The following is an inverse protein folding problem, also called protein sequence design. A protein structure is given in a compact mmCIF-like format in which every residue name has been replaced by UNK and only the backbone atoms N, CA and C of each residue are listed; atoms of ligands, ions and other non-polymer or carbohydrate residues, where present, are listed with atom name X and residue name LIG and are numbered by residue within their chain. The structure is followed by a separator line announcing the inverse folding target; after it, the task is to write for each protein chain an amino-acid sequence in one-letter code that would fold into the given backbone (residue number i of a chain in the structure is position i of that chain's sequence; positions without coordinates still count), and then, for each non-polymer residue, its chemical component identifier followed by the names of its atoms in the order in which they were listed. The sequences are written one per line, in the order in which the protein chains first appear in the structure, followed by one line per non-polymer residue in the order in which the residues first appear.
data_IF_996525272526
#
_entry.id   IF_996525272526
#
_cell.length_a   1.000
_cell.length_b   1.000
_cell.length_c   1.000
_cell.angle_alpha   90.00
_cell.angle_beta   90.00
_cell.angle_gamma   90.00
#
_symmetry.space_group_name_H-M   'P 1'
#
loop_
_entity.id
_entity.type
_entity.pdbx_description
1 polymer ?
#
# COMPACT_ATOMS: atom_id res chain seq x y z
N UNK A 1 -3.19 -14.06 14.21
CA UNK A 1 -3.10 -12.56 13.12
C UNK A 1 -1.10 -12.13 12.78
N UNK A 2 -0.27 -13.07 12.23
CA UNK A 2 0.58 -12.41 12.06
C UNK A 2 1.01 -11.33 11.51
N UNK A 3 0.93 -10.12 11.95
CA UNK A 3 0.71 -8.86 10.88
C UNK A 3 2.49 -8.98 10.21
N UNK A 4 2.50 -9.80 8.85
CA UNK A 4 4.00 -9.32 8.45
C UNK A 4 3.95 -7.50 8.36
N UNK A 5 5.21 -7.44 8.83
CA UNK A 5 5.13 -5.66 9.28
C UNK A 5 4.49 -4.91 8.07
N UNK A 6 2.95 -4.45 7.75
CA UNK A 6 2.75 -3.66 6.96
C UNK A 6 3.15 -2.49 6.90
N UNK A 7 3.88 -1.91 6.40
CA UNK A 7 4.65 -0.39 6.20
C UNK A 7 3.45 0.53 5.39
N UNK A 8 3.60 1.87 5.46
CA UNK A 8 2.33 2.93 4.80
C UNK A 8 3.16 3.83 4.56
N UNK A 9 3.18 4.50 3.21
CA UNK A 9 4.14 5.28 2.59
C UNK A 9 2.89 6.13 1.97
N UNK A 10 3.37 7.33 3.36
CA UNK A 10 2.16 8.67 3.37
C UNK A 10 3.12 9.56 2.16
N UNK A 11 4.30 9.88 1.93
CA UNK A 11 4.73 10.79 1.02
C UNK A 11 5.76 11.34 2.32
N UNK A 12 6.13 10.83 3.24
CA UNK A 12 6.77 11.73 4.37
C UNK A 12 8.41 11.20 3.92
N UNK A 13 8.68 10.15 3.84
CA UNK A 13 9.91 9.95 3.53
C UNK A 13 10.71 10.32 2.07
N UNK A 14 9.65 11.01 1.46
CA UNK A 14 10.39 11.48 0.12
C UNK A 14 10.54 12.99 0.53
N UNK A 15 10.06 13.71 1.49
CA UNK A 15 10.28 15.06 1.97
C UNK A 15 11.51 15.26 2.03
N UNK A 16 12.28 14.39 2.78
CA UNK A 16 13.67 14.19 3.43
C UNK A 16 14.90 13.63 2.53
N UNK A 17 14.64 13.63 1.14
CA UNK A 17 15.61 12.79 0.68
C UNK A 17 16.46 14.21 -0.07
N UNK A 18 18.06 13.75 -0.07
CA UNK A 18 18.92 14.30 -1.01
C UNK A 18 18.88 14.08 -2.35
N UNK A 19 18.50 15.54 -2.84
CA UNK A 19 17.75 15.84 -4.48
C UNK A 19 19.17 16.59 -5.20
N UNK A 20 20.39 16.12 -4.78
CA UNK A 20 22.01 16.37 -5.06
C UNK A 20 22.32 15.94 -6.42
N UNK A 21 22.35 16.61 -7.70
CA UNK A 21 22.56 16.01 -9.09
C UNK A 21 24.22 15.28 -9.24
N UNK A 22 24.80 14.46 -10.32
CA UNK A 22 25.77 14.11 -10.18
C UNK A 22 26.83 15.24 -10.80
N UNK A 23 28.10 15.64 -10.49
CA UNK A 23 29.67 16.56 -10.33
C UNK A 23 29.86 16.41 -11.66
N UNK A 24 28.80 15.92 -12.65
CA UNK A 24 28.85 16.20 -14.55
C UNK A 24 28.74 17.41 -14.90
N UNK A 25 29.76 17.95 -15.54
CA UNK A 25 29.29 19.22 -16.65
C UNK A 25 28.16 18.37 -17.65
N UNK A 26 27.11 17.97 -17.51
CA UNK A 26 26.60 17.78 -18.61
C UNK A 26 25.28 18.04 -18.35
N UNK A 27 24.25 18.20 -19.76
CA UNK A 27 22.91 18.70 -19.80
C UNK A 27 22.29 17.32 -19.63
N UNK A 28 21.41 17.71 -19.04
CA UNK A 28 20.62 15.95 -19.00
C UNK A 28 19.26 16.02 -19.70
N UNK A 29 18.97 15.48 -20.43
CA UNK A 29 17.02 15.44 -21.11
C UNK A 29 16.63 14.76 -20.07
N UNK A 30 15.34 15.57 -20.21
CA UNK A 30 14.03 15.43 -19.48
C UNK A 30 13.19 13.89 -19.24
N UNK A 31 14.11 13.02 -20.15
CA UNK A 31 13.95 11.47 -19.91
C UNK A 31 15.04 11.03 -18.68
N UNK A 32 16.10 11.36 -18.57
CA UNK A 32 16.98 11.39 -17.58
C UNK A 32 16.41 11.91 -16.39
N UNK A 33 16.32 12.95 -15.81
CA UNK A 33 15.73 13.87 -15.02
C UNK A 33 14.39 13.35 -14.22
N UNK A 34 13.45 12.71 -15.26
CA UNK A 34 12.45 11.90 -14.69
C UNK A 34 13.12 10.64 -13.95
N UNK A 35 14.24 10.05 -14.64
CA UNK A 35 14.49 8.43 -14.23
C UNK A 35 15.44 8.26 -13.53
N UNK A 36 16.42 9.40 -13.38
CA UNK A 36 16.68 10.22 -12.09
C UNK A 36 16.06 10.54 -10.70
N UNK A 37 14.83 11.26 -11.23
CA UNK A 37 13.86 11.10 -9.70
C UNK A 37 12.80 10.00 -9.19
N UNK A 38 12.39 9.17 -10.94
CA UNK A 38 11.93 8.03 -10.51
C UNK A 38 12.80 6.99 -9.31
N UNK A 39 14.15 6.94 -9.64
CA UNK A 39 15.25 6.17 -8.94
C UNK A 39 15.27 6.84 -7.12
N UNK A 40 15.33 7.58 -7.47
CA UNK A 40 15.89 8.74 -5.95
C UNK A 40 14.67 8.35 -5.24
N UNK A 41 13.24 8.54 -5.48
CA UNK A 41 11.72 8.22 -4.79
C UNK A 41 11.68 6.38 -4.47
N UNK A 42 11.69 5.79 -5.53
CA UNK A 42 12.17 4.31 -5.48
C UNK A 42 13.22 3.88 -4.32
N UNK A 43 14.06 4.35 -4.15
CA UNK A 43 15.50 4.00 -3.34
C UNK A 43 14.88 4.62 -1.41
N UNK A 44 14.07 6.11 -1.82
CA UNK A 44 13.23 6.17 -0.80
C UNK A 44 12.76 5.39 0.27
N UNK A 45 11.38 4.41 -0.87
CA UNK A 45 10.64 3.88 -0.77
C UNK A 45 10.95 2.48 -0.50
N UNK A 46 11.91 1.89 -0.45
CA UNK A 46 12.15 0.45 -0.04
C UNK A 46 12.78 -0.15 -1.54
N UNK A 47 12.98 0.86 -2.78
CA UNK A 47 12.89 -0.02 -3.95
C UNK A 47 11.80 -0.38 -4.58
N UNK A 48 10.82 0.47 -4.07
CA UNK A 48 9.69 -0.22 -4.56
C UNK A 48 9.44 0.72 -6.06
N UNK A 49 8.40 -0.14 -6.84
CA UNK A 49 8.65 0.55 -8.07
C UNK A 49 7.33 1.27 -7.91
N UNK A 50 7.53 2.41 -8.58
CA UNK A 50 5.95 3.50 -8.25
C UNK A 50 5.06 3.01 -9.42
N UNK A 51 3.73 3.38 -8.25
CA UNK A 51 2.89 3.10 -9.63
C UNK A 51 2.72 3.80 -10.67
N UNK A 52 1.86 3.60 -12.52
CA UNK A 52 1.83 4.34 -13.13
C UNK A 52 1.03 5.49 -12.64
N UNK A 53 0.00 5.70 -12.33
CA UNK A 53 -1.07 6.35 -11.65
C UNK A 53 -0.28 7.50 -10.88
N UNK A 54 0.36 7.03 -9.99
CA UNK A 54 1.33 7.77 -8.79
C UNK A 54 2.17 8.90 -10.17
N UNK A 55 2.87 8.20 -10.65
CA UNK A 55 3.87 8.82 -11.73
C UNK A 55 2.97 9.98 -12.58
N UNK A 56 2.04 9.39 -13.18
CA UNK A 56 1.13 10.17 -14.06
C UNK A 56 0.44 11.69 -13.69
N UNK A 57 -0.12 11.17 -12.01
CA UNK A 57 -0.59 12.41 -11.15
C UNK A 57 0.49 13.29 -10.84
N UNK A 58 1.78 12.70 -10.68
CA UNK A 58 2.37 13.96 -10.56
C UNK A 58 3.18 14.62 -11.36
N UNK A 59 3.42 13.94 -12.81
CA UNK A 59 3.84 14.84 -13.57
C UNK A 59 2.62 15.79 -14.41
N UNK A 60 1.20 15.74 -13.96
CA UNK A 60 0.04 16.11 -14.38
C UNK A 60 0.33 17.63 -13.40
N UNK A 61 0.84 17.58 -11.96
CA UNK A 61 1.10 18.55 -11.33
C UNK A 61 2.05 19.69 -11.61
N UNK A 62 2.94 19.18 -12.25
CA UNK A 62 3.88 20.04 -12.68
C UNK A 62 3.92 20.27 -14.23
N UNK A 63 2.41 20.15 -14.32
CA UNK A 63 2.15 21.28 -15.76
C UNK A 63 3.04 20.41 -16.76
N UNK A 64 3.37 19.81 -17.27
CA UNK A 64 4.44 19.18 -18.82
C UNK A 64 3.08 18.96 -19.58
N UNK A 65 2.57 19.72 -20.31
CA UNK A 65 1.49 19.83 -21.46
C UNK A 65 1.89 18.59 -22.34
N UNK A 66 3.50 18.80 -22.40
CA UNK A 66 3.85 16.90 -24.05
C UNK A 66 5.26 16.54 -22.93
N UNK A 67 4.48 15.28 -22.57
CA UNK A 67 5.19 14.74 -22.03
C UNK A 67 6.69 14.40 -23.02
N UNK A 68 6.37 13.73 -24.04
CA UNK A 68 6.91 13.21 -25.26
C UNK A 68 8.19 14.64 -25.65
N UNK A 69 7.67 15.80 -25.57
CA UNK A 69 8.58 16.84 -25.95
C UNK A 69 9.33 17.13 -25.13
N UNK A 70 8.61 16.91 -23.57
CA UNK A 70 9.88 17.03 -22.19
C UNK A 70 11.39 16.53 -22.17
N UNK A 71 10.66 15.45 -22.74
CA UNK A 71 11.75 14.12 -22.18
C UNK A 71 12.73 14.12 -22.99
N UNK A 72 12.57 14.85 -24.37
CA UNK A 72 14.10 15.04 -25.21
C UNK A 72 14.29 16.71 -25.24
N UNK A 73 14.24 17.26 -23.99
CA UNK A 73 14.41 18.69 -23.99
C UNK A 73 15.29 18.75 -23.02
N UNK A 74 16.87 19.24 -23.35
CA UNK A 74 18.07 19.72 -22.38
C UNK A 74 18.03 20.44 -21.69
N UNK A 75 18.33 20.05 -20.18
CA UNK A 75 18.06 21.02 -19.05
C UNK A 75 19.73 21.53 -18.83
N UNK A 76 19.54 22.53 -18.12
CA UNK A 76 20.81 23.01 -17.49
C UNK A 76 20.43 22.16 -15.96
N UNK A 77 21.13 21.96 -15.27
CA UNK A 77 21.08 21.89 -13.58
C UNK A 77 20.42 22.59 -12.93
N UNK A 78 20.31 23.66 -13.00
CA UNK A 78 19.03 24.67 -12.27
C UNK A 78 17.99 23.59 -12.58
N UNK A 79 17.58 23.91 -13.86
CA UNK A 79 16.16 23.44 -14.06
C UNK A 79 16.25 21.88 -14.06
N UNK A 80 17.07 21.03 -14.13
CA UNK A 80 16.90 19.31 -13.84
C UNK A 80 16.56 19.48 -12.17
N UNK A 81 17.39 20.35 -11.72
CA UNK A 81 17.01 20.41 -10.05
C UNK A 81 15.93 20.67 -9.70
N UNK A 82 15.16 21.77 -10.17
CA UNK A 82 13.56 22.02 -10.02
C UNK A 82 12.67 20.98 -10.60
N UNK A 83 12.94 20.54 -12.01
CA UNK A 83 11.89 19.94 -11.93
C UNK A 83 11.90 18.49 -11.04
N UNK A 84 13.16 17.84 -10.79
CA UNK A 84 13.50 17.01 -10.03
C UNK A 84 12.45 17.07 -8.34
N UNK A 85 12.50 18.03 -8.12
CA UNK A 85 12.20 18.62 -6.69
C UNK A 85 10.54 18.84 -7.03
N UNK A 86 10.11 18.94 -7.55
CA UNK A 86 8.64 19.65 -8.24
C UNK A 86 7.96 18.03 -8.13
N UNK A 87 8.46 17.77 -9.08
CA UNK A 87 7.97 16.15 -9.14
C UNK A 87 7.85 14.94 -8.17
N UNK A 88 8.82 15.28 -6.97
CA UNK A 88 9.30 14.25 -5.99
C UNK A 88 8.22 14.98 -4.88
N UNK A 89 8.19 16.24 -5.04
CA UNK A 89 6.94 16.63 -4.08
C UNK A 89 5.57 16.62 -4.73
N UNK A 90 5.57 16.43 -5.47
CA UNK A 90 3.89 16.23 -6.54
C UNK A 90 4.06 15.19 -5.79
N UNK A 91 4.66 13.92 -5.81
CA UNK A 91 4.66 12.12 -5.62
C UNK A 91 4.59 12.27 -3.73
N UNK A 92 4.98 12.97 -3.13
CA UNK A 92 4.89 13.42 -1.76
C UNK A 92 3.09 13.57 -0.91
N UNK A 93 2.73 14.72 -1.90
CA UNK A 93 1.38 15.24 -2.03
C UNK A 93 0.44 13.97 -2.31
N UNK A 94 0.71 13.34 -3.57
CA UNK A 94 -0.53 12.24 -3.80
C UNK A 94 -0.10 11.33 -2.79
N UNK A 95 0.71 10.79 -2.44
CA UNK A 95 0.75 9.85 -1.31
C UNK A 95 0.27 10.13 -0.24
N UNK A 96 0.52 11.49 0.10
CA UNK A 96 -0.12 11.93 1.12
C UNK A 96 -1.78 11.95 1.44
N UNK A 97 -2.29 11.82 0.32
CA UNK A 97 -3.94 12.01 0.11
C UNK A 97 -4.04 10.64 -0.08
N UNK A 98 -3.24 9.74 -0.70
CA UNK A 98 -3.72 7.98 -0.94
C UNK A 98 -2.28 7.14 -1.16
N UNK A 99 -1.88 6.95 0.79
CA UNK A 99 -1.19 6.37 0.68
C UNK A 99 -1.03 4.87 0.49
N UNK A 100 -0.01 4.19 0.01
CA UNK A 100 0.08 3.28 -0.24
C UNK A 100 0.90 2.34 0.85
N UNK A 101 0.26 1.23 0.94
CA UNK A 101 0.51 0.03 2.12
C UNK A 101 1.15 -0.44 1.28
N UNK A 102 2.56 -1.40 2.02
CA UNK A 102 3.50 -2.10 1.48
C UNK A 102 3.76 -3.34 2.62
N UNK A 103 4.40 -4.54 2.15
CA UNK A 103 4.59 -5.96 2.95
C UNK A 103 6.30 -5.66 2.42
N UNK A 104 7.33 -5.60 3.23
CA UNK A 104 8.67 -5.57 3.38
C UNK A 104 9.33 -6.94 4.05
N UNK A 105 9.67 -7.72 3.05
CA UNK A 105 9.57 -9.00 3.48
C UNK A 105 11.29 -9.27 3.51
N UNK A 106 11.87 -9.18 4.58
CA UNK A 106 13.61 -9.06 5.00
C UNK A 106 13.70 -10.64 5.18
N UNK A 107 12.96 -11.62 5.67
CA UNK A 107 12.93 -13.02 5.98
C UNK A 107 12.86 -13.16 7.63
N UNK A 108 12.59 -11.75 8.33
CA UNK A 108 12.34 -11.81 9.72
C UNK A 108 10.97 -12.83 10.38
N UNK A 109 10.09 -12.96 9.56
CA UNK A 109 8.76 -13.81 9.68
C UNK A 109 9.13 -15.17 9.65
N UNK A 110 9.92 -15.59 8.65
CA UNK A 110 10.53 -16.82 8.62
C UNK A 110 11.62 -17.22 9.61
N UNK A 111 12.12 -16.58 9.86
CA UNK A 111 13.47 -16.54 11.02
C UNK A 111 12.16 -16.84 12.25
N UNK A 112 11.55 -16.21 12.64
CA UNK A 112 10.48 -16.88 13.65
C UNK A 112 9.87 -17.57 13.70
N UNK A 113 9.46 -18.61 12.55
CA UNK A 113 9.15 -20.09 12.58
C UNK A 113 10.37 -21.06 13.07
N UNK A 114 11.79 -20.65 12.47
CA UNK A 114 12.59 -21.59 12.52
C UNK A 114 13.35 -21.61 13.83
N UNK A 115 13.08 -20.14 14.67
CA UNK A 115 13.82 -20.21 15.95
C UNK A 115 13.16 -21.13 17.48
N UNK A 116 11.92 -21.68 16.80
CA UNK A 116 11.56 -22.21 17.70
C UNK A 116 10.82 -24.00 17.07
N UNK A 117 11.85 -25.09 17.73
CA UNK A 117 10.98 -25.90 17.05
C UNK A 117 9.53 -26.62 17.11
N UNK A 118 8.94 -25.97 18.06
CA UNK A 118 7.49 -26.22 18.03
C UNK A 118 7.27 -25.74 17.06
N UNK A 119 7.26 -24.21 16.94
CA UNK A 119 6.17 -23.38 16.35
C UNK A 119 7.05 -24.56 14.75
N UNK A 120 8.11 -24.15 14.02
CA UNK A 120 8.60 -24.83 13.30
C UNK A 120 7.43 -26.66 13.05
N UNK A 121 7.21 -27.19 13.60
CA UNK A 121 7.05 -28.56 13.44
C UNK A 121 5.36 -28.09 13.45
N UNK A 122 4.97 -27.32 13.99
CA UNK A 122 3.32 -26.75 13.58
C UNK A 122 2.96 -25.84 12.07
N UNK A 123 3.83 -25.39 12.20
CA UNK A 123 3.94 -25.09 10.76
C UNK A 123 3.40 -26.07 9.91
N UNK A 124 4.67 -26.84 10.14
CA UNK A 124 5.42 -27.87 8.63
C UNK A 124 3.97 -29.11 8.77
N UNK A 125 3.51 -29.13 9.87
CA UNK A 125 2.28 -30.36 10.24
C UNK A 125 1.27 -29.52 9.67
N UNK A 126 0.46 -28.08 10.05
CA UNK A 126 -0.78 -27.59 9.18
C UNK A 126 -0.35 -27.32 7.22
N UNK A 127 0.89 -27.28 7.11
CA UNK A 127 0.71 -27.27 5.54
C UNK A 127 0.69 -28.48 4.87
N UNK A 128 1.59 -29.25 5.61
CA UNK A 128 1.43 -31.10 5.10
C UNK A 128 -0.01 -31.38 5.29
N UNK A 129 -0.92 -31.59 6.37
CA UNK A 129 -2.12 -31.68 6.39
C UNK A 129 -2.83 -31.10 5.19
N UNK A 130 -2.67 -29.44 5.17
CA UNK A 130 -3.79 -28.80 4.40
C UNK A 130 -3.40 -29.15 2.60
N UNK A 131 -2.01 -29.86 2.56
CA UNK A 131 -1.38 -30.44 1.10
C UNK A 131 -2.03 -31.79 0.76
N UNK A 132 -2.16 -32.67 2.05
CA UNK A 132 -2.19 -34.39 1.90
C UNK A 132 -4.10 -33.70 1.66
N UNK A 133 -4.96 -33.58 0.77
CA UNK A 133 -6.11 -33.71 0.59
C UNK A 133 -6.89 -34.46 0.44
N UNK A 134 -6.23 -35.90 -0.14
CA UNK A 134 -6.03 -37.26 0.32
C UNK A 134 -6.25 -38.12 1.35
N UNK A 135 -5.83 -37.45 2.34
CA UNK A 135 -5.11 -37.87 3.48
C UNK A 135 -4.36 -39.25 3.53
N UNK A 136 -3.39 -39.43 2.59
CA UNK A 136 -2.96 -40.61 1.95
C UNK A 136 -1.66 -41.00 3.44
N UNK A 137 -1.57 -40.01 3.99
CA UNK A 137 -0.32 -39.69 4.22
C UNK A 137 0.89 -39.58 4.30
N UNK A 138 0.91 -38.92 2.57
CA UNK A 138 2.45 -38.70 2.05
C UNK A 138 1.63 -37.53 1.07
N UNK A 139 2.46 -36.71 0.75
CA UNK A 139 2.40 -35.95 -0.56
C UNK A 139 3.16 -36.15 -1.74
N UNK A 140 3.35 -35.31 -2.86
CA UNK A 140 4.67 -35.43 -3.95
C UNK A 140 5.35 -34.09 -3.30
N UNK A 141 6.64 -34.65 -3.31
CA UNK A 141 7.96 -33.78 -3.94
C UNK A 141 7.57 -32.02 -3.80
N UNK A 142 7.29 -32.23 -5.23
CA UNK A 142 7.11 -30.85 -5.66
C UNK A 142 6.00 -29.84 -4.74
N UNK A 143 5.15 -31.13 -4.05
CA UNK A 143 3.86 -30.02 -3.17
C UNK A 143 4.80 -28.84 -2.06
N UNK A 144 6.19 -28.82 -1.87
CA UNK A 144 6.95 -27.77 -1.37
C UNK A 144 6.74 -26.53 -1.48
N UNK A 145 7.04 -26.43 -2.97
CA UNK A 145 6.32 -25.33 -4.10
C UNK A 145 5.04 -24.81 -3.75
N UNK A 146 4.16 -25.90 -3.42
CA UNK A 146 2.71 -25.09 -3.18
C UNK A 146 2.63 -24.85 -1.61
N UNK A 147 3.08 -25.42 -0.85
CA UNK A 147 3.65 -25.38 0.98
C UNK A 147 3.99 -23.72 0.82
N UNK A 148 5.09 -23.05 0.09
CA UNK A 148 5.26 -21.71 0.03
C UNK A 148 4.35 -21.03 -0.43
N UNK A 149 3.55 -21.11 -1.78
CA UNK A 149 2.80 -20.60 -2.43
C UNK A 149 0.92 -20.48 -1.29
N UNK A 150 1.05 -20.97 -0.25
CA UNK A 150 0.22 -21.24 0.41
C UNK A 150 0.83 -20.58 1.99
N UNK A 151 2.16 -20.41 2.26
CA UNK A 151 2.62 -19.59 3.37
C UNK A 151 2.19 -17.96 2.66
N UNK A 152 2.54 -17.70 1.30
CA UNK A 152 2.25 -16.29 0.85
C UNK A 152 2.80 -14.97 1.32
N UNK A 153 2.92 -14.05 1.11
CA UNK A 153 3.11 -12.66 1.63
C UNK A 153 2.96 -12.47 3.05
N UNK A 154 2.15 -12.94 3.73
CA UNK A 154 1.63 -13.28 4.67
C UNK A 154 2.45 -13.79 6.01
N UNK A 155 3.13 -14.75 5.29
CA UNK A 155 3.98 -15.55 6.21
C UNK A 155 5.32 -15.38 5.88
N UNK A 156 5.47 -14.09 5.35
CA UNK A 156 6.64 -13.91 4.47
C UNK A 156 7.49 -14.75 3.33
N UNK A 157 7.16 -15.02 2.54
CA UNK A 157 7.40 -15.88 1.44
C UNK A 157 6.89 -14.97 0.31
N UNK A 158 7.52 -14.44 -0.59
CA UNK A 158 7.55 -13.83 -1.59
C UNK A 158 6.81 -14.18 -2.94
N UNK A 159 6.05 -13.85 -3.79
CA UNK A 159 5.98 -14.55 -5.12
C UNK A 159 6.85 -15.56 -5.72
N UNK A 160 6.60 -16.34 -5.74
CA UNK A 160 8.06 -17.51 -6.88
C UNK A 160 8.29 -16.59 -8.11
N UNK A 161 7.64 -15.79 -9.03
CA UNK A 161 7.82 -15.62 -10.26
C UNK A 161 8.53 -14.05 -9.98
N UNK A 162 8.57 -13.65 -8.36
CA UNK A 162 8.52 -12.05 -8.57
C UNK A 162 9.73 -12.27 -7.57
N UNK A 163 10.38 -13.13 -6.75
CA UNK A 163 11.64 -13.26 -6.30
C UNK A 163 12.21 -14.23 -6.79
N UNK A 164 13.32 -13.86 -7.94
CA UNK A 164 14.14 -15.24 -8.60
C UNK A 164 14.91 -15.93 -7.60
N UNK A 165 15.37 -15.62 -6.97
CA UNK A 165 16.18 -16.17 -5.78
C UNK A 165 15.23 -17.45 -5.10
N UNK A 166 14.27 -17.35 -4.72
CA UNK A 166 13.15 -18.53 -4.22
C UNK A 166 13.51 -19.48 -5.32
N UNK A 167 13.23 -19.24 -6.51
CA UNK A 167 13.33 -20.87 -7.72
C UNK A 167 14.48 -21.09 -7.91
N UNK A 168 15.74 -20.50 -7.61
CA UNK A 168 17.14 -21.07 -7.34
C UNK A 168 17.41 -22.13 -6.09
N UNK A 169 16.21 -21.47 -5.10
CA UNK A 169 16.70 -22.29 -3.60
C UNK A 169 16.02 -23.59 -3.83
N UNK A 170 14.87 -23.67 -4.16
CA UNK A 170 13.78 -24.70 -4.59
C UNK A 170 14.87 -25.41 -5.80
N UNK A 171 15.64 -25.93 -6.84
CA UNK A 171 16.34 -26.24 -7.65
C UNK A 171 17.49 -27.23 -6.35
N UNK A 172 17.81 -26.13 -6.12
CA UNK A 172 18.94 -26.51 -5.00
C UNK A 172 18.79 -27.50 -4.12
N UNK A 173 17.48 -27.38 -3.55
CA UNK A 173 17.04 -28.56 -2.54
C UNK A 173 16.79 -29.67 -3.17
N UNK A 174 16.57 -29.82 -4.69
CA UNK A 174 15.95 -30.49 -4.98
C UNK A 174 14.32 -31.02 -4.85
N UNK A 175 13.53 -29.86 -4.47
CA UNK A 175 12.45 -29.71 -4.04
C UNK A 175 11.36 -29.71 -5.23
N UNK A 176 11.73 -29.96 -6.32
CA UNK A 176 10.76 -30.40 -7.61
C UNK A 176 10.46 -32.12 -8.17
N UNK A 177 11.28 -32.73 -6.91
CA UNK A 177 10.79 -34.19 -7.42
C UNK A 177 9.69 -34.94 -7.47
N UNK A 178 9.42 -35.87 -8.03
CA UNK A 178 7.99 -36.55 -8.18
C UNK A 178 8.22 -37.44 -7.23
N UNK A 179 9.16 -37.92 -6.24
CA UNK A 179 9.07 -38.97 -5.23
C UNK A 179 8.30 -38.66 -3.91
N UNK A 180 6.96 -39.05 -3.45
CA UNK A 180 6.54 -39.08 -1.96
C UNK A 180 6.73 -38.94 -0.75
N UNK A 181 6.82 -37.78 -0.19
CA UNK A 181 7.62 -37.61 1.49
C UNK A 181 5.95 -37.41 2.00
N UNK A 182 6.43 -38.58 2.70
CA UNK A 182 5.65 -38.39 4.18
C UNK A 182 6.13 -37.17 5.26
N UNK A 183 5.25 -36.79 6.23
CA UNK A 183 5.03 -35.68 7.11
C UNK A 183 6.56 -35.27 7.69
N UNK A 184 7.16 -36.30 8.26
CA UNK A 184 8.87 -36.17 8.68
C UNK A 184 9.69 -35.45 7.51
N UNK A 185 9.27 -36.25 6.19
CA UNK A 185 10.54 -36.06 5.48
C UNK A 185 9.88 -34.88 4.36
N UNK A 186 9.10 -34.20 4.63
CA UNK A 186 8.22 -32.80 4.03
C UNK A 186 9.03 -31.71 4.83
N UNK A 187 8.77 -31.98 6.14
CA UNK A 187 9.53 -30.93 7.25
C UNK A 187 11.25 -30.96 7.35
N UNK A 188 12.01 -32.06 7.23
CA UNK A 188 13.14 -32.13 6.73
C UNK A 188 13.72 -31.43 5.42
N UNK A 189 12.80 -31.51 4.76
CA UNK A 189 12.91 -30.61 2.82
C UNK A 189 12.88 -29.29 3.49
N UNK A 190 11.32 -29.13 3.79
CA UNK A 190 10.86 -27.28 4.12
C UNK A 190 11.52 -26.44 4.76
N UNK A 191 12.83 -27.33 6.13
CA UNK A 191 13.43 -26.46 6.75
C UNK A 191 14.74 -25.80 6.28
N UNK A 192 15.21 -26.69 5.59
CA UNK A 192 16.53 -25.89 4.76
C UNK A 192 16.10 -24.38 3.60
N UNK A 193 15.03 -25.26 3.28
CA UNK A 193 14.20 -24.21 1.79
C UNK A 193 13.95 -22.87 2.52
N UNK A 194 13.46 -22.75 3.57
CA UNK A 194 13.07 -21.79 4.30
C UNK A 194 13.99 -20.68 5.21
N UNK A 195 14.94 -21.41 5.49
CA UNK A 195 16.48 -20.78 6.16
C UNK A 195 16.98 -20.17 5.56
N UNK A 196 17.52 -20.65 3.71
CA UNK A 196 17.73 -20.03 2.73
C UNK A 196 17.34 -18.95 2.83
N UNK A 197 15.54 -19.18 2.27
CA UNK A 197 15.12 -18.14 1.93
C UNK A 197 14.60 -16.95 3.08
N UNK A 198 15.20 -17.34 3.80
CA UNK A 198 15.20 -16.19 5.10
C UNK A 198 16.54 -15.32 4.95
N UNK A 199 17.79 -16.08 4.34
CA UNK A 199 18.81 -15.20 4.34
C UNK A 199 18.75 -14.34 3.06
N UNK A 200 18.26 -15.28 2.19
CA UNK A 200 18.05 -14.75 0.72
C UNK A 200 17.41 -13.29 0.83
N UNK A 201 16.44 -13.44 1.89
CA UNK A 201 15.46 -11.66 1.82
C UNK A 201 16.51 -10.81 2.83
N UNK A 202 16.88 -11.71 3.66
CA UNK A 202 18.31 -10.70 4.53
C UNK A 202 18.82 -9.85 3.60
N UNK A 203 19.64 -10.55 2.48
CA UNK A 203 20.76 -9.94 1.82
C UNK A 203 20.19 -8.77 0.99
N UNK A 204 18.67 -8.84 0.74
CA UNK A 204 17.72 -8.53 -0.55
C UNK A 204 16.56 -8.57 -0.34
N UNK A 205 16.08 -7.31 0.19
CA UNK A 205 14.73 -7.73 0.60
C UNK A 205 13.69 -7.41 -0.25
N UNK A 206 12.45 -7.64 -0.34
CA UNK A 206 11.20 -7.95 -1.11
C UNK A 206 10.31 -6.65 -1.14
N UNK A 207 9.95 -6.33 -1.81
CA UNK A 207 8.87 -5.32 -1.15
C UNK A 207 8.05 -5.78 -2.66
N UNK A 208 6.54 -5.57 -1.64
CA UNK A 208 5.60 -5.68 -2.87
C UNK A 208 4.25 -4.55 -1.98
N UNK A 209 3.42 -4.14 -3.04
CA UNK A 209 2.38 -3.06 -2.79
C UNK A 209 1.00 -4.21 -2.25
N UNK A 210 0.23 -4.25 -0.97
CA UNK A 210 -0.85 -4.46 -0.77
C UNK A 210 -1.89 -3.91 -1.04
N UNK A 211 -2.91 -4.20 -1.95
CA UNK A 211 -4.38 -4.43 -2.77
C UNK A 211 -5.41 -3.42 -0.88
N UNK A 212 -4.55 -2.95 -0.52
CA UNK A 212 -4.99 -2.15 0.90
C UNK A 212 -5.63 -0.85 0.49
N UNK A 213 -6.32 -0.15 0.67
CA UNK A 213 -6.32 0.88 0.80
C UNK A 213 -6.56 1.72 2.22
N UNK A 214 -5.73 2.72 2.75
CA UNK A 214 -6.47 3.70 3.63
C UNK A 214 -6.79 5.10 3.63
N UNK A 215 -7.88 5.52 4.09
CA UNK A 215 -8.90 6.49 4.41
C UNK A 215 -8.05 7.08 5.64
N UNK A 216 -7.36 8.23 5.43
CA UNK A 216 -6.53 9.11 6.83
C UNK A 216 -6.89 10.31 7.05
N UNK A 217 -8.33 10.63 6.45
CA UNK A 217 -8.50 12.62 6.49
C UNK A 217 -7.52 13.33 5.82
N UNK A 218 -7.03 12.86 4.93
CA UNK A 218 -6.04 14.35 4.47
C UNK A 218 -7.25 15.06 3.29
N UNK A 219 -7.95 13.91 2.31
CA UNK A 219 -8.36 14.63 1.11
C UNK A 219 -9.77 15.24 1.94
N UNK A 220 -10.17 15.00 3.02
CA UNK A 220 -11.48 15.69 3.83
C UNK A 220 -10.83 17.25 4.05
N UNK A 221 -9.76 17.25 4.85
CA UNK A 221 -8.92 18.27 5.14
C UNK A 221 -8.39 19.55 4.43
N UNK A 222 -7.93 19.12 2.96
CA UNK A 222 -8.12 19.86 1.71
C UNK A 222 -9.66 20.20 0.58
N UNK A 223 -10.65 19.60 1.47
CA UNK A 223 -11.76 19.88 1.21
C UNK A 223 -12.33 21.29 1.73
N UNK A 224 -11.71 20.64 3.36
CA UNK A 224 -12.19 21.53 4.65
C UNK A 224 -11.65 22.70 4.25
N UNK A 225 -10.13 23.40 3.93
CA UNK A 225 -9.50 24.28 3.37
C UNK A 225 -9.74 25.04 2.32
N UNK A 226 -10.92 24.27 1.10
CA UNK A 226 -11.04 25.35 -0.10
C UNK A 226 -12.76 25.35 0.50
N UNK A 227 -12.86 26.79 0.45
CA UNK A 227 -14.08 27.09 1.22
C UNK A 227 -15.29 26.85 -0.09
N UNK A 228 -14.64 27.44 -1.68
CA UNK A 228 -15.61 27.26 -2.59
C UNK A 228 -15.87 25.90 -3.57
N UNK A 229 -14.94 24.65 -2.83
CA UNK A 229 -15.47 23.48 -3.48
C UNK A 229 -16.47 22.72 -2.02
N UNK A 230 -16.17 23.18 -0.84
CA UNK A 230 -16.94 23.05 0.42
C UNK A 230 -18.16 23.27 0.31
N UNK A 231 -18.37 25.20 -0.17
CA UNK A 231 -19.94 25.51 -0.56
C UNK A 231 -20.86 24.64 -1.86
N UNK A 232 -20.01 24.37 -2.54
CA UNK A 232 -20.17 23.65 -3.93
C UNK A 232 -21.33 21.96 -3.23
N UNK A 233 -20.45 21.50 -2.20
CA UNK A 233 -21.23 20.10 -1.68
C UNK A 233 -22.07 20.41 -1.00
N UNK A 234 -22.07 21.26 0.17
CA UNK A 234 -23.12 21.81 0.75
C UNK A 234 -24.10 21.99 -0.23
N UNK A 235 -24.26 22.75 -1.01
CA UNK A 235 -25.21 22.87 -2.11
C UNK A 235 -26.03 21.54 -3.29
N UNK A 236 -24.54 20.53 -2.96
CA UNK A 236 -25.53 19.24 -3.81
C UNK A 236 -25.50 18.55 -2.47
N UNK A 237 -25.65 18.18 -1.32
CA UNK A 237 -26.55 17.55 -0.83
C UNK A 237 -27.83 18.87 0.04
N UNK A 238 -28.12 19.98 -0.05
CA UNK A 238 -29.68 20.51 0.26
C UNK A 238 -29.96 20.41 -1.20
N UNK A 239 -29.45 19.96 -2.45
CA UNK A 239 -30.31 19.73 -3.62
C UNK A 239 -31.07 17.99 -3.73
N UNK A 240 -30.20 17.46 -2.75
CA UNK A 240 -30.54 16.24 -2.80
C UNK A 240 -31.68 15.99 -1.62
N UNK A 241 -32.23 17.05 -0.85
CA UNK A 241 -33.04 17.19 0.16
C UNK A 241 -32.71 18.15 0.93
N UNK A 242 -34.31 17.79 1.65
CA UNK A 242 -34.64 18.87 3.27
C UNK A 242 -33.21 18.47 4.53
N UNK A 243 -32.81 19.22 5.29
CA UNK A 243 -31.57 19.62 5.74
C UNK A 243 -31.78 18.54 7.20
N UNK A 244 -32.05 17.32 7.30
CA UNK A 244 -31.70 16.42 8.60
C UNK A 244 -30.52 15.72 8.04
N UNK A 245 -30.15 14.96 9.08
CA UNK A 245 -29.15 14.19 9.81
C UNK A 245 -29.20 13.16 8.80
N UNK A 246 -30.30 12.50 8.67
CA UNK A 246 -30.48 10.69 7.68
C UNK A 246 -29.75 11.38 6.32
N UNK A 247 -30.18 11.95 5.69
CA UNK A 247 -30.36 12.92 4.01
C UNK A 247 -28.72 12.96 4.27
N UNK A 248 -28.02 13.68 4.93
CA UNK A 248 -26.22 13.80 5.17
C UNK A 248 -25.92 13.02 5.34
N UNK A 249 -25.80 11.37 6.08
CA UNK A 249 -25.46 10.39 6.29
C UNK A 249 -25.86 9.58 4.77
N UNK A 250 -26.99 9.49 4.33
CA UNK A 250 -27.13 8.58 2.86
C UNK A 250 -26.62 8.93 1.81
N UNK A 251 -26.41 10.73 2.18
CA UNK A 251 -25.90 11.28 0.56
C UNK A 251 -24.19 11.07 0.90
N UNK A 252 -23.49 11.01 1.89
CA UNK A 252 -22.23 10.62 2.46
C UNK A 252 -21.99 9.09 2.18
N UNK A 253 -22.96 8.31 2.23
CA UNK A 253 -22.85 7.02 2.23
C UNK A 253 -22.52 6.29 0.52
N UNK A 254 -23.31 7.36 -0.14
CA UNK A 254 -23.47 6.99 -1.59
C UNK A 254 -22.34 7.87 -1.94
N UNK A 255 -21.59 8.84 -2.14
CA UNK A 255 -20.73 10.00 -2.81
C UNK A 255 -19.13 10.35 -1.59
N UNK A 256 -19.04 9.34 -0.60
CA UNK A 256 -18.41 10.17 0.32
C UNK A 256 -17.13 9.81 -0.07
N UNK A 257 -16.75 8.75 -0.82
CA UNK A 257 -15.53 8.39 -1.90
C UNK A 257 -15.27 9.39 -2.89
N UNK A 258 -15.70 10.09 -3.62
CA UNK A 258 -15.68 11.19 -4.40
C UNK A 258 -14.67 12.06 -3.25
N UNK A 259 -15.08 12.40 -1.94
CA UNK A 259 -14.44 13.24 -0.69
C UNK A 259 -13.67 13.32 -0.20
N UNK A 260 -13.37 11.90 -0.34
CA UNK A 260 -11.85 11.04 0.51
C UNK A 260 -12.72 10.66 2.22
N UNK A 261 -13.49 10.03 1.92
CA UNK A 261 -14.19 9.11 2.83
C UNK A 261 -14.51 7.39 2.51
N UNK A 262 -14.08 6.37 3.68
CA UNK A 262 -14.12 5.52 3.08
C UNK A 262 -15.43 4.57 2.51
N UNK A 263 -15.37 3.90 1.59
CA UNK A 263 -16.92 3.29 1.44
C UNK A 263 -17.86 2.98 2.38
N UNK A 264 -18.91 3.38 2.81
CA UNK A 264 -19.61 3.02 4.25
C UNK A 264 -19.95 1.33 4.58
N UNK A 265 -19.99 0.16 3.23
CA UNK A 265 -20.11 -1.10 3.48
C UNK A 265 -18.53 -2.03 3.55
N UNK A 266 -17.76 -1.14 3.60
CA UNK A 266 -16.52 -1.62 3.48
C UNK A 266 -16.10 -2.62 4.31
N UNK A 267 -16.23 -2.70 5.92
CA UNK A 267 -15.76 -2.81 7.03
C UNK A 267 -16.74 -2.73 8.28
N UNK A 268 -16.50 -3.22 9.45
CA UNK A 268 -16.87 -2.80 10.49
C UNK A 268 -16.22 -1.55 11.55
N UNK A 269 -14.93 -1.34 11.08
CA UNK A 269 -14.38 -0.18 11.15
C UNK A 269 -15.11 0.95 10.33
N UNK A 270 -14.97 0.68 9.25
CA UNK A 270 -15.95 2.07 8.72
C UNK A 270 -17.50 1.95 9.37
N UNK A 271 -18.30 1.43 9.49
CA UNK A 271 -19.46 1.43 10.03
C UNK A 271 -19.69 2.05 11.36
N UNK A 272 -18.54 1.46 12.38
CA UNK A 272 -18.07 2.38 13.28
C UNK A 272 -17.57 3.94 13.33
N UNK A 273 -16.66 4.43 12.68
CA UNK A 273 -16.88 5.35 12.34
C UNK A 273 -17.95 6.36 11.87
N UNK A 274 -19.11 5.84 11.32
CA UNK A 274 -20.27 6.43 10.54
C UNK A 274 -21.17 6.79 11.80
N UNK A 275 -21.16 5.25 12.47
CA UNK A 275 -21.87 6.05 13.98
C UNK A 275 -21.65 6.45 14.92
N UNK A 276 -20.23 6.99 14.93
CA UNK A 276 -19.80 7.82 16.05
C UNK A 276 -19.30 9.02 15.88
N UNK A 277 -19.84 9.57 14.11
CA UNK A 277 -19.86 10.83 13.53
C UNK A 277 -21.13 11.05 13.95
N UNK A 278 -22.11 10.30 13.40
CA UNK A 278 -23.30 10.75 13.80
C UNK A 278 -24.20 10.70 14.90
N UNK A 279 -23.75 10.06 16.45
CA UNK A 279 -24.35 9.60 17.18
C UNK A 279 -24.51 11.21 18.18
N UNK A 280 -23.73 11.81 18.19
CA UNK A 280 -23.78 13.37 18.71
C UNK A 280 -24.28 14.77 18.11
N UNK A 281 -24.99 14.42 16.73
CA UNK A 281 -25.79 15.12 16.04
C UNK A 281 -27.09 16.43 16.29
N UNK A 282 -27.14 17.29 17.12
CA UNK A 282 -28.49 17.82 17.45
C UNK A 282 -28.73 18.18 15.76
N UNK A 283 -30.47 18.10 15.62
CA UNK A 283 -31.09 18.62 14.54
C UNK A 283 -30.94 19.89 14.25
N UNK A 284 -29.72 20.16 13.19
CA UNK A 284 -30.04 21.47 13.20
C UNK A 284 -30.88 22.90 12.10
N UNK A 285 -31.78 23.54 12.36
CA UNK A 285 -32.95 24.29 11.52
C UNK A 285 -31.81 24.24 9.92
N UNK A 286 -32.75 24.91 8.98
CA UNK A 286 -32.20 24.99 7.38
C UNK A 286 -31.31 26.18 7.36
N UNK A 287 -31.33 27.18 8.13
CA UNK A 287 -30.70 28.26 8.30
C UNK A 287 -29.03 28.15 8.68
N UNK A 288 -28.83 26.74 9.54
CA UNK A 288 -28.11 26.19 9.93
C UNK A 288 -27.48 25.08 9.56
N UNK A 289 -27.81 24.41 8.39
CA UNK A 289 -27.85 23.33 7.24
C UNK A 289 -25.99 23.54 6.91
N UNK A 290 -25.53 24.31 6.61
CA UNK A 290 -24.40 24.05 5.78
C UNK A 290 -23.00 24.33 7.13
N UNK A 291 -23.02 24.67 8.39
CA UNK A 291 -22.53 24.03 9.20
C UNK A 291 -22.90 23.34 9.75
N UNK A 292 -24.24 21.88 10.14
CA UNK A 292 -24.06 20.96 10.13
C UNK A 292 -23.15 20.32 9.18
N UNK A 293 -23.48 20.06 8.09
CA UNK A 293 -22.66 19.49 7.00
C UNK A 293 -20.67 19.55 7.52
N UNK A 294 -20.50 21.32 7.64
CA UNK A 294 -19.21 21.02 7.61
C UNK A 294 -18.60 20.37 8.74
N UNK A 295 -19.51 20.97 10.10
CA UNK A 295 -19.23 20.06 11.72
C UNK A 295 -19.01 18.61 11.07
N UNK A 296 -20.07 17.74 10.42
CA UNK A 296 -19.78 16.58 10.41
C UNK A 296 -18.79 16.06 9.40
N UNK A 297 -18.18 16.55 8.27
CA UNK A 297 -16.67 16.39 7.31
C UNK A 297 -16.07 16.79 8.31
N UNK A 298 -15.23 17.97 9.43
CA UNK A 298 -14.98 18.25 10.74
C UNK A 298 -14.26 16.84 11.34
N UNK A 299 -15.49 16.13 12.07
CA UNK A 299 -15.30 14.92 12.60
C UNK A 299 -15.00 13.74 11.82
N UNK A 300 -15.21 13.68 10.83
CA UNK A 300 -14.97 12.71 10.24
C UNK A 300 -13.18 12.69 9.50
N UNK A 301 -12.76 14.09 9.06
CA UNK A 301 -10.83 14.08 9.40
C UNK A 301 -10.73 14.39 10.50
N UNK A 302 -11.07 14.28 11.59
CA UNK A 302 -10.19 14.51 13.05
C UNK A 302 -10.52 12.95 13.39
N UNK A 303 -11.35 11.90 12.86
CA UNK A 303 -11.45 10.58 13.90
C UNK A 303 -10.67 9.62 12.84
N UNK A 304 -10.27 10.18 11.17
CA UNK A 304 -9.72 9.67 10.79
C UNK A 304 -8.26 9.89 10.70
N UNK A 305 -8.10 10.82 10.97
CA UNK A 305 -6.55 11.21 11.59
C UNK A 305 -6.10 10.82 12.50
N UNK A 306 -6.87 10.60 13.88
CA UNK A 306 -6.50 10.02 14.98
C UNK A 306 -6.22 8.19 14.78
N UNK A 307 -6.93 8.30 13.90
CA UNK A 307 -7.63 6.71 13.73
C UNK A 307 -7.73 6.04 11.75
N UNK A 308 -6.80 5.92 10.76
CA UNK A 308 -7.16 5.96 9.87
C UNK A 308 -7.98 4.53 9.31
N UNK A 309 -8.87 4.51 8.97
CA UNK A 309 -9.29 3.07 8.40
C UNK A 309 -8.45 2.56 6.88
N UNK A 310 -8.72 1.24 6.95
CA UNK A 310 -7.90 0.12 5.97
C UNK A 310 -9.50 -0.20 5.78
N UNK A 311 -9.11 -0.49 4.03
CA UNK A 311 -9.71 -1.56 3.56
C UNK A 311 -9.46 -2.23 2.06
N UNK A 312 -9.83 -3.30 1.62
CA UNK A 312 -9.29 -4.25 0.79
C UNK A 312 -10.11 -3.07 -0.72
N UNK A 313 -9.04 -3.30 -1.67
CA UNK A 313 -9.53 -2.51 -3.37
C UNK A 313 -10.37 -3.45 -3.91
#
# INVERSE_FOLDING_TARGET
MSDGALTVLDGNHLRAIDLSLPEAEVSLTGAQVLDLADSKASSSLFGLSLPQSLKSSALKRISLQDDDVFRLKELDREQALKVITDYITAIADELKDDPLVISVLDGYTLRLFLEDEDDFAMLAENLFTDLDVEDTGKINKNEIRNALVHMGVEMGVPPISEFPPLSDILKKHKADGEEELGQAQFAELLQPVLQELSEALAKKHFVTIQNIKIVNGSKLRKLLADEKQLNIIVEKILADGSGNTEKIRSFLEKTGTELGLPPSEANEAVALLYDAVFADLEEAGEDKFGNLVKQILEKFAEQLEASPVFHDI
#
